data_IF_489739242306
#
_entry.id   IF_489739242306
#
_cell.length_a   1.000
_cell.length_b   1.000
_cell.length_c   1.000
_cell.angle_alpha   90.00
_cell.angle_beta   90.00
_cell.angle_gamma   90.00
#
_symmetry.space_group_name_H-M   'P 1'
#
loop_
_entity.id
_entity.type
_entity.pdbx_description
1 polymer ?
#
# COMPACT_ATOMS: atom_id res chain seq x y z
N UNK A 1 16.93 -5.46 6.68
CA UNK A 1 17.23 -4.13 7.18
C UNK A 1 16.85 -3.66 8.66
N UNK A 2 17.86 -3.01 9.15
CA UNK A 2 18.02 -2.92 10.69
C UNK A 2 17.20 -1.97 10.83
N UNK A 3 16.33 -1.54 11.81
CA UNK A 3 15.10 -0.58 12.20
C UNK A 3 16.32 0.65 13.02
N UNK A 4 17.30 0.49 13.74
CA UNK A 4 18.22 1.83 14.14
C UNK A 4 19.27 2.36 12.27
N UNK A 5 19.00 1.69 11.68
CA UNK A 5 19.51 2.19 10.07
C UNK A 5 18.92 2.92 10.11
N UNK A 6 17.29 2.55 9.61
CA UNK A 6 16.43 3.33 8.74
C UNK A 6 15.59 4.99 9.86
N UNK A 7 15.44 4.10 11.35
CA UNK A 7 15.47 5.60 12.53
C UNK A 7 16.88 6.41 12.16
N UNK A 8 17.91 6.04 11.76
CA UNK A 8 19.19 7.37 11.71
C UNK A 8 19.14 8.23 10.34
N UNK A 9 18.54 7.23 9.32
CA UNK A 9 18.21 8.13 8.41
C UNK A 9 17.28 8.80 8.33
N UNK A 10 16.07 8.38 9.01
CA UNK A 10 14.77 9.41 9.31
C UNK A 10 15.42 10.53 9.82
N UNK A 11 15.81 10.77 10.48
CA UNK A 11 16.82 11.62 11.77
C UNK A 11 18.02 12.68 10.93
N UNK A 12 18.80 11.89 9.93
CA UNK A 12 19.67 12.25 9.39
C UNK A 12 19.66 12.86 7.84
N UNK A 13 18.61 12.60 7.11
CA UNK A 13 18.38 12.76 5.68
C UNK A 13 16.77 13.73 5.56
N UNK A 14 17.27 14.15 4.34
CA UNK A 14 15.56 14.78 4.16
C UNK A 14 14.27 13.27 3.67
N UNK A 15 13.41 13.99 4.18
CA UNK A 15 12.30 12.61 3.27
C UNK A 15 12.09 12.17 2.08
N UNK A 16 12.41 12.78 0.91
CA UNK A 16 12.39 12.56 -0.13
C UNK A 16 13.30 11.04 -0.21
N UNK A 17 14.92 11.68 0.01
CA UNK A 17 15.88 10.65 -0.20
C UNK A 17 15.35 9.21 1.13
N UNK A 18 15.09 9.19 1.90
CA UNK A 18 14.32 7.91 3.07
C UNK A 18 13.66 7.40 2.35
N UNK A 19 12.56 7.85 1.40
CA UNK A 19 10.92 7.30 0.78
C UNK A 19 11.97 6.50 -0.61
N UNK A 20 12.76 7.46 -1.04
CA UNK A 20 13.95 6.74 -2.09
C UNK A 20 14.35 6.02 -1.89
N UNK A 21 15.30 5.68 -1.08
CA UNK A 21 16.34 4.36 -0.42
C UNK A 21 15.32 3.90 -0.17
N UNK A 22 14.61 3.79 0.63
CA UNK A 22 14.00 2.50 1.20
C UNK A 22 12.54 2.21 1.25
N UNK A 23 11.77 2.67 0.27
CA UNK A 23 9.91 2.21 0.09
C UNK A 23 10.67 1.90 -1.52
N UNK A 24 11.06 2.83 -2.16
CA UNK A 24 11.35 2.59 -3.47
C UNK A 24 12.40 1.46 -4.51
N UNK A 25 13.70 1.39 -4.04
CA UNK A 25 14.65 1.38 -4.12
C UNK A 25 15.49 -0.01 -3.58
N UNK A 26 15.27 -0.12 -2.10
CA UNK A 26 15.86 -1.39 -1.31
C UNK A 26 14.67 -2.50 -1.86
N UNK A 27 15.57 -3.66 -1.77
CA UNK A 27 14.40 -4.86 -1.48
C UNK A 27 13.21 -5.20 -0.87
N UNK A 28 12.43 -5.01 -1.49
CA UNK A 28 10.89 -6.09 0.00
C UNK A 28 11.63 -6.86 0.39
N UNK A 29 11.40 -6.54 2.03
CA UNK A 29 12.03 -7.53 2.97
C UNK A 29 10.90 -8.88 2.68
N UNK A 30 9.42 -9.06 2.49
CA UNK A 30 9.19 -10.37 2.72
C UNK A 30 9.81 -10.83 1.53
N UNK A 31 10.21 -10.64 -0.13
CA UNK A 31 10.19 -11.24 -1.13
C UNK A 31 11.76 -11.41 -1.01
N UNK A 32 12.95 -10.93 -0.36
CA UNK A 32 13.86 -11.09 -0.08
C UNK A 32 14.24 -11.87 1.62
N UNK A 33 13.07 -12.08 2.08
CA UNK A 33 13.42 -13.21 3.75
C UNK A 33 12.38 -14.55 3.39
N UNK A 34 10.89 -14.08 3.16
CA UNK A 34 9.80 -15.19 2.89
C UNK A 34 9.72 -15.74 1.80
N UNK A 35 9.35 -15.09 0.63
CA UNK A 35 9.19 -15.30 -0.54
C UNK A 35 10.24 -15.12 -1.71
N UNK A 36 11.38 -15.73 -1.54
CA UNK A 36 12.19 -15.15 -2.14
C UNK A 36 12.41 -15.27 -3.76
N UNK A 37 12.91 -14.06 -3.89
CA UNK A 37 12.95 -14.08 -5.70
C UNK A 37 11.22 -13.45 -6.50
N UNK A 38 10.19 -13.99 -5.67
CA UNK A 38 8.57 -13.58 -6.46
C UNK A 38 8.72 -12.23 -6.64
N UNK A 39 9.08 -10.99 -6.18
CA UNK A 39 8.93 -9.44 -6.27
C UNK A 39 8.35 -9.34 -7.81
N UNK A 40 9.41 -9.64 -8.94
CA UNK A 40 8.90 -9.39 -9.93
C UNK A 40 7.67 -9.99 -10.31
N UNK A 41 7.76 -11.36 -10.32
CA UNK A 41 6.25 -12.03 -10.99
C UNK A 41 5.17 -11.46 -9.97
N UNK A 42 5.09 -11.04 -8.91
CA UNK A 42 3.98 -10.81 -8.19
C UNK A 42 3.35 -9.39 -8.63
N UNK A 43 4.68 -8.22 -8.49
CA UNK A 43 3.83 -7.08 -9.02
C UNK A 43 3.55 -7.31 -10.41
N UNK A 44 4.12 -8.02 -11.81
CA UNK A 44 4.14 -8.42 -13.16
C UNK A 44 2.37 -8.65 -12.87
N UNK A 45 2.09 -9.62 -12.32
CA UNK A 45 0.46 -10.16 -12.00
C UNK A 45 -0.44 -9.45 -11.61
N UNK A 46 -0.26 -8.51 -10.73
CA UNK A 46 -1.03 -7.17 -10.43
C UNK A 46 -0.82 -6.00 -11.45
N UNK A 47 0.21 -5.59 -11.66
CA UNK A 47 0.38 -4.69 -13.16
C UNK A 47 -1.04 -5.13 -14.36
N UNK A 48 -0.74 -6.52 -14.73
CA UNK A 48 -1.37 -7.37 -16.01
C UNK A 48 -3.16 -6.79 -15.68
N UNK A 49 -3.47 -7.25 -14.32
CA UNK A 49 -4.79 -7.25 -14.12
C UNK A 49 -5.40 -6.54 -13.98
N UNK A 50 -4.64 -4.91 -13.55
CA UNK A 50 -5.19 -3.58 -13.21
C UNK A 50 -4.88 -3.21 -14.74
N UNK A 51 -4.25 -3.25 -15.66
CA UNK A 51 -3.83 -2.15 -16.86
C UNK A 51 -2.69 -1.81 -16.44
N UNK A 52 -2.15 -1.68 -15.69
CA UNK A 52 -0.99 -0.48 -15.08
C UNK A 52 0.28 -1.05 -15.71
N UNK A 53 1.58 0.19 -15.56
CA UNK A 53 2.27 -0.14 -15.39
C UNK A 53 3.29 -0.80 -14.45
N UNK A 54 3.96 -2.03 -14.60
CA UNK A 54 5.05 -2.80 -13.33
C UNK A 54 5.68 -1.53 -12.69
N UNK A 55 6.02 -0.47 -12.69
CA UNK A 55 6.65 0.12 -11.53
C UNK A 55 5.56 1.51 -11.02
N UNK A 56 4.57 1.05 -11.62
CA UNK A 56 3.38 1.98 -10.67
C UNK A 56 3.13 1.12 -9.16
N UNK A 57 3.40 -0.27 -9.53
CA UNK A 57 3.04 -1.02 -8.44
C UNK A 57 4.41 -1.10 -7.19
N UNK A 58 4.14 -0.42 -5.83
CA UNK A 58 4.95 -0.26 -4.82
C UNK A 58 4.75 -1.09 -3.47
N UNK A 59 5.19 -1.71 -3.10
CA UNK A 59 4.69 -2.61 -2.09
C UNK A 59 5.60 -1.69 -1.01
N UNK A 60 4.58 -1.34 0.11
CA UNK A 60 4.94 -0.57 1.13
C UNK A 60 4.20 -1.42 2.44
N UNK A 61 4.19 -0.70 3.69
CA UNK A 61 3.84 -1.20 4.69
C UNK A 61 5.27 -2.38 5.75
N UNK A 62 4.66 -2.77 6.55
CA UNK A 62 5.63 -4.14 7.29
C UNK A 62 6.17 -5.15 6.21
N UNK A 63 5.43 -5.56 5.32
CA UNK A 63 6.12 -6.43 4.30
C UNK A 63 7.19 -5.44 3.35
N UNK A 64 7.36 -4.75 3.24
CA UNK A 64 8.10 -3.57 2.49
C UNK A 64 9.46 -3.55 3.73
N UNK A 65 9.42 -3.09 4.64
CA UNK A 65 10.65 -2.68 5.77
C UNK A 65 10.75 -3.51 6.54
N UNK A 66 9.99 -4.93 6.69
CA UNK A 66 10.14 -5.66 7.93
C UNK A 66 10.08 -5.63 9.13
N UNK A 67 8.86 -3.86 8.90
CA UNK A 67 8.55 -3.66 10.29
C UNK A 67 7.72 -3.01 10.40
N UNK A 68 6.49 -2.59 11.06
CA UNK A 68 5.33 -1.76 10.78
C UNK A 68 5.66 -0.23 11.40
N UNK A 69 5.78 0.51 10.42
CA UNK A 69 6.06 1.98 10.92
C UNK A 69 3.90 2.66 11.28
N UNK A 70 3.33 1.67 11.49
CA UNK A 70 2.05 2.36 11.95
C UNK A 70 2.07 2.54 13.69
N UNK A 71 1.68 4.58 13.66
CA UNK A 71 1.50 3.94 15.07
C UNK A 71 0.60 3.77 16.05
N UNK A 72 0.63 3.40 16.90
CA UNK A 72 -0.28 2.50 17.87
C UNK A 72 -1.35 3.49 18.17
N UNK A 73 -3.07 3.38 18.13
CA UNK A 73 -3.78 3.47 17.88
C UNK A 73 -3.93 4.14 19.22
N UNK A 74 -3.82 3.91 20.30
CA UNK A 74 -4.21 4.18 21.70
C UNK A 74 -3.09 5.04 21.95
N UNK A 75 -1.83 5.03 22.00
CA UNK A 75 -0.69 6.12 22.70
C UNK A 75 0.28 6.61 21.60
N UNK A 76 -0.16 6.50 19.97
CA UNK A 76 0.58 7.37 19.36
C UNK A 76 1.77 6.88 19.27
N UNK A 77 2.00 5.82 20.00
CA UNK A 77 3.59 5.50 19.64
C UNK A 77 4.16 4.33 18.65
N UNK A 78 5.38 4.77 17.81
CA UNK A 78 5.85 4.34 16.63
C UNK A 78 6.44 2.40 17.75
N UNK A 79 5.82 1.47 17.61
CA UNK A 79 6.40 0.08 18.65
C UNK A 79 7.30 -0.25 17.49
N UNK A 80 7.40 -0.07 16.44
CA UNK A 80 8.08 -0.64 15.04
C UNK A 80 8.13 -2.39 15.48
N UNK A 81 6.88 -2.85 15.60
CA UNK A 81 6.42 -4.33 15.05
C UNK A 81 7.16 -5.18 13.90
N UNK A 82 7.42 -6.21 14.31
CA UNK A 82 8.49 -6.77 13.50
C UNK A 82 7.33 -7.44 12.48
N UNK A 83 7.36 -7.91 11.19
CA UNK A 83 7.00 -8.25 10.14
C UNK A 83 6.50 -10.01 11.14
N UNK A 84 5.28 -10.72 10.93
CA UNK A 84 5.19 -11.65 11.77
C UNK A 84 5.31 -12.12 13.19
N UNK A 85 6.06 -10.89 13.96
CA UNK A 85 6.12 -10.60 15.38
C UNK A 85 5.21 -11.39 15.78
N UNK A 86 4.00 -11.22 16.11
CA UNK A 86 3.34 -11.65 17.03
C UNK A 86 2.68 -13.31 16.68
N UNK A 87 2.64 -13.70 15.26
CA UNK A 87 2.92 -15.06 15.17
C UNK A 87 4.11 -15.70 15.73
N UNK A 88 5.07 -15.20 15.36
CA UNK A 88 6.63 -15.78 15.65
C UNK A 88 6.45 -15.89 17.40
N UNK A 89 5.68 -15.19 18.07
CA UNK A 89 5.64 -15.14 19.66
C UNK A 89 4.46 -15.94 20.16
N UNK A 90 3.98 -16.44 19.02
CA UNK A 90 2.59 -17.55 19.45
C UNK A 90 1.50 -16.47 19.94
N UNK A 91 1.54 -15.51 19.46
CA UNK A 91 0.30 -14.34 20.51
C UNK A 91 -1.18 -14.31 19.13
N UNK A 92 -0.64 -14.69 17.91
CA UNK A 92 -1.50 -14.55 16.93
C UNK A 92 -1.09 -15.57 16.44
N UNK A 93 -2.54 -16.57 15.30
CA UNK A 93 -1.99 -17.08 14.07
C UNK A 93 -2.10 -16.57 13.04
N UNK A 94 -2.81 -15.41 13.07
CA UNK A 94 -2.68 -14.20 12.13
C UNK A 94 -1.61 -13.78 11.32
N UNK A 95 -0.83 -13.72 10.26
CA UNK A 95 0.11 -13.45 9.56
C UNK A 95 -0.39 -11.84 9.04
N UNK A 96 1.10 -11.36 9.00
CA UNK A 96 1.19 -9.91 8.46
C UNK A 96 0.46 -9.68 7.07
N UNK A 97 -0.17 -8.47 6.54
CA UNK A 97 -0.68 -8.18 5.54
C UNK A 97 0.56 -7.69 4.90
N UNK A 98 0.53 -7.88 3.60
CA UNK A 98 1.32 -7.16 2.60
C UNK A 98 0.88 -6.13 1.71
N UNK A 99 1.37 -5.08 2.00
CA UNK A 99 0.55 -3.79 1.30
C UNK A 99 0.98 -3.43 0.35
N UNK A 100 0.20 -2.77 -0.68
CA UNK A 100 0.96 -2.46 -2.00
C UNK A 100 -0.13 -1.24 -2.43
N UNK A 101 0.48 -0.08 -2.94
CA UNK A 101 0.28 1.00 -3.26
C UNK A 101 0.32 0.72 -5.16
N UNK A 102 -1.00 1.75 -5.67
CA UNK A 102 -1.07 1.69 -7.18
C UNK A 102 -0.71 3.14 -7.30
N UNK A 103 0.12 3.63 -8.20
CA UNK A 103 0.42 5.13 -8.65
C UNK A 103 0.18 5.02 -10.08
N UNK A 104 -1.23 4.84 -10.59
CA UNK A 104 -1.60 5.38 -11.80
C UNK A 104 -2.96 6.06 -11.71
N UNK A 105 -2.49 7.24 -12.81
CA UNK A 105 -3.34 8.07 -12.99
C UNK A 105 -4.48 7.57 -13.75
N UNK A 106 -4.44 7.12 -14.69
CA UNK A 106 -5.92 6.62 -15.82
C UNK A 106 -6.27 5.63 -14.61
N UNK A 107 -5.66 4.68 -13.97
CA UNK A 107 -6.73 3.42 -13.28
C UNK A 107 -7.38 4.63 -12.60
N UNK A 108 -6.70 5.70 -11.49
CA UNK A 108 -7.49 6.37 -10.96
C UNK A 108 -8.71 7.41 -11.18
N UNK A 109 -8.34 7.75 -12.36
CA UNK A 109 -9.47 8.30 -12.95
C UNK A 109 -10.60 7.48 -13.83
N UNK A 110 -10.69 6.57 -13.63
CA UNK A 110 -11.48 5.08 -14.58
C UNK A 110 -11.95 4.81 -13.20
N UNK A 111 -11.74 4.73 -11.95
CA UNK A 111 -12.03 3.75 -11.22
C UNK A 111 -12.83 5.32 -10.19
N UNK A 112 -12.52 6.17 -10.22
CA UNK A 112 -13.70 7.15 -9.97
C UNK A 112 -14.86 7.78 -11.13
N UNK A 113 -14.77 7.32 -12.01
CA UNK A 113 -15.82 7.42 -13.21
C UNK A 113 -17.00 6.22 -12.53
N UNK A 114 -15.93 4.87 -12.41
CA UNK A 114 -16.48 3.84 -12.24
C UNK A 114 -18.06 3.99 -11.01
N UNK A 115 -16.64 4.65 -9.55
CA UNK A 115 -17.73 4.99 -8.61
C UNK A 115 -19.17 5.84 -8.50
N UNK A 116 -18.44 6.82 -9.77
CA UNK A 116 -19.50 8.18 -9.87
C UNK A 116 -20.34 7.55 -10.03
N UNK A 117 -20.38 6.36 -11.73
CA UNK A 117 -21.66 5.57 -11.86
C UNK A 117 -22.63 4.74 -11.16
N UNK A 118 -21.48 3.82 -10.37
CA UNK A 118 -22.17 3.34 -9.52
C UNK A 118 -23.37 3.45 -8.75
N UNK A 119 -22.97 4.99 -7.82
CA UNK A 119 -23.90 5.73 -7.16
C UNK A 119 -24.77 6.75 -7.38
N UNK A 120 -25.21 6.09 -8.90
CA UNK A 120 -26.53 6.81 -9.22
C UNK A 120 -26.75 8.01 -9.59
N UNK A 121 -25.44 8.67 -8.90
CA UNK A 121 -25.71 10.46 -9.04
C UNK A 121 -25.95 11.04 -10.79
N UNK A 122 -27.39 11.06 -10.90
CA UNK A 122 -28.17 11.46 -12.44
C UNK A 122 -29.24 10.97 -12.63
N UNK A 123 -29.60 9.96 -12.17
CA UNK A 123 -31.44 9.38 -12.60
C UNK A 123 -32.25 10.44 -11.68
N UNK A 124 -32.14 11.60 -11.21
CA UNK A 124 -32.76 12.20 -10.33
C UNK A 124 -32.99 13.79 -11.48
N UNK A 125 -33.08 13.62 -12.48
CA UNK A 125 -33.70 14.28 -13.31
C UNK A 125 -34.32 13.42 -14.83
N UNK A 126 -35.24 12.61 -14.66
CA UNK A 126 -36.14 12.56 -15.51
C UNK A 126 -37.78 12.39 -15.19
N UNK A 127 -38.23 13.39 -14.46
CA UNK A 127 -39.32 13.74 -13.59
C UNK A 127 -39.58 15.22 -14.19
N UNK A 128 -39.03 16.15 -14.47
CA UNK A 128 -39.55 17.21 -15.22
C UNK A 128 -40.32 17.20 -16.38
N UNK A 129 -40.77 16.51 -16.62
CA UNK A 129 -41.96 16.22 -17.58
C UNK A 129 -43.77 16.40 -17.18
N UNK A 130 -43.95 16.34 -16.33
CA UNK A 130 -44.85 16.07 -15.65
C UNK A 130 -45.84 17.43 -14.96
N UNK A 131 -45.01 18.26 -14.91
CA UNK A 131 -45.78 19.71 -13.99
C UNK A 131 -46.10 20.48 -14.64
N UNK A 132 -46.93 20.89 -15.72
CA UNK A 132 -47.63 21.50 -16.65
C UNK A 132 -49.05 20.62 -17.19
N UNK A 133 -49.64 19.94 -16.41
CA UNK A 133 -50.79 19.85 -16.54
C UNK A 133 -51.74 20.98 -15.59
#
# INVERSE_FOLDING_TARGET
>A
MLLEEFKTHCISYKPDVVVQKFLIEEPTFFFNNVRKGEEYDFKKNIAEILGVHFRDIIIVGSGKLGFSIKPDSETALYRFKMFDHDVDKGLSEVKSDLDVAIISSNLFDKEIENLYNHMDFYKGTSNWGDRNS
#
